data_IF_996722134270
#
_entry.id   IF_996722134270
#
_cell.length_a   1.000
_cell.length_b   1.000
_cell.length_c   1.000
_cell.angle_alpha   90.00
_cell.angle_beta   90.00
_cell.angle_gamma   90.00
#
_symmetry.space_group_name_H-M   'P 1'
#
loop_
_entity.id
_entity.type
_entity.pdbx_description
1 polymer ?
#
# COMPACT_ATOMS: atom_id res chain seq x y z
N UNK A 1 -6.87 11.66 15.20
CA UNK A 1 -7.29 11.03 15.73
C UNK A 1 -8.35 9.88 14.74
N UNK A 2 -9.13 10.74 13.97
CA UNK A 2 -9.69 10.32 12.65
C UNK A 2 -9.35 9.90 11.30
N UNK A 3 -8.25 10.10 11.15
CA UNK A 3 -7.42 9.38 9.87
C UNK A 3 -8.06 8.25 8.93
N UNK A 4 -7.82 7.12 9.61
CA UNK A 4 -8.61 6.00 9.42
C UNK A 4 -10.10 6.39 8.52
N UNK A 5 -11.08 6.90 9.65
CA UNK A 5 -12.21 6.61 9.00
C UNK A 5 -12.49 6.95 7.72
N UNK A 6 -12.19 8.36 7.79
CA UNK A 6 -11.69 9.62 7.32
C UNK A 6 -10.91 9.25 5.40
N UNK A 7 -10.35 8.10 5.67
CA UNK A 7 -9.65 7.59 4.42
C UNK A 7 -10.08 6.62 4.42
N UNK A 8 -11.43 5.76 4.75
CA UNK A 8 -12.33 4.48 4.29
C UNK A 8 -12.90 5.32 3.55
N UNK A 9 -13.75 6.67 4.05
CA UNK A 9 -14.49 7.20 3.49
C UNK A 9 -14.22 7.72 2.21
N UNK A 10 -13.01 8.26 1.81
CA UNK A 10 -11.91 8.70 0.33
C UNK A 10 -12.47 7.54 -0.25
N UNK A 11 -11.82 6.48 0.11
CA UNK A 11 -11.25 5.31 -0.95
C UNK A 11 -13.13 5.00 -1.06
N UNK A 12 -14.24 4.57 -0.16
CA UNK A 12 -15.49 4.51 -0.95
C UNK A 12 -15.97 5.40 -1.97
N UNK A 13 -15.99 7.03 -1.40
CA UNK A 13 -16.33 7.43 -1.96
C UNK A 13 -15.59 7.74 -3.68
N UNK A 14 -14.15 7.33 -3.32
CA UNK A 14 -13.21 7.38 -4.66
C UNK A 14 -13.86 5.94 -5.57
N UNK A 15 -14.58 5.40 -5.00
CA UNK A 15 -15.18 3.76 -5.95
C UNK A 15 -16.67 4.60 -5.89
N UNK A 16 -16.91 5.58 -5.50
CA UNK A 16 -18.82 6.02 -6.43
C UNK A 16 -19.47 5.11 -5.23
N UNK A 17 -18.73 4.84 -4.31
CA UNK A 17 -19.65 3.96 -3.22
C UNK A 17 -20.26 5.22 -1.86
N UNK A 18 -21.54 5.51 -1.76
CA UNK A 18 -21.61 6.82 -0.76
C UNK A 18 -21.71 6.10 0.32
N UNK A 19 -20.85 6.26 1.34
CA UNK A 19 -20.85 6.10 2.98
C UNK A 19 -21.11 7.03 3.47
N UNK A 20 -21.88 6.77 4.92
CA UNK A 20 -21.67 8.00 6.09
C UNK A 20 -20.50 7.86 6.85
N UNK A 21 -20.20 9.45 7.06
CA UNK A 21 -18.48 9.18 7.86
C UNK A 21 -19.06 9.45 9.50
N UNK A 22 -19.97 9.41 9.79
CA UNK A 22 -20.54 8.85 11.10
C UNK A 22 -20.70 7.78 11.33
N UNK A 23 -21.09 6.63 10.48
CA UNK A 23 -21.08 5.37 10.96
C UNK A 23 -19.94 4.71 10.65
N UNK A 24 -19.20 5.56 9.87
CA UNK A 24 -17.80 4.77 9.37
C UNK A 24 -16.40 4.91 10.61
N UNK A 25 -17.35 6.01 11.67
CA UNK A 25 -16.62 6.37 12.59
C UNK A 25 -16.73 5.50 13.98
N UNK A 26 -18.38 5.64 14.04
CA UNK A 26 -18.61 4.70 15.06
C UNK A 26 -18.16 3.24 14.70
N UNK A 27 -18.42 2.29 13.19
CA UNK A 27 -17.57 1.27 13.00
C UNK A 27 -16.70 1.17 13.60
N UNK A 28 -15.80 2.47 13.21
CA UNK A 28 -14.38 2.10 13.47
C UNK A 28 -13.76 1.96 14.67
N UNK A 29 -14.50 2.11 15.59
CA UNK A 29 -14.55 2.09 17.46
C UNK A 29 -12.70 2.76 17.72
N UNK A 30 -12.86 4.20 17.19
CA UNK A 30 -11.73 4.54 17.54
C UNK A 30 -11.32 4.90 18.90
N UNK A 31 -10.53 4.23 19.38
CA UNK A 31 -10.09 4.34 20.42
C UNK A 31 -9.06 5.52 20.91
N UNK A 32 -8.90 5.76 21.95
CA UNK A 32 -7.24 6.99 22.26
C UNK A 32 -6.41 6.45 21.55
N UNK A 33 -5.67 5.57 21.07
CA UNK A 33 -4.33 5.52 20.09
C UNK A 33 -4.94 5.92 18.67
N UNK A 34 -6.49 5.28 18.02
CA UNK A 34 -6.73 5.87 16.96
C UNK A 34 -7.73 4.64 16.01
N UNK A 35 -7.41 4.35 14.98
CA UNK A 35 -7.89 3.48 14.53
C UNK A 35 -6.66 2.20 14.12
N UNK A 36 -7.12 1.25 14.27
CA UNK A 36 -5.96 -0.16 13.87
C UNK A 36 -6.21 -0.63 12.31
N UNK A 37 -5.36 -1.16 11.90
CA UNK A 37 -5.37 -1.24 10.35
C UNK A 37 -6.28 -2.90 10.36
N UNK A 38 -6.53 -3.35 11.42
CA UNK A 38 -7.23 -4.62 11.69
C UNK A 38 -8.95 -4.54 11.00
N UNK A 39 -9.09 -2.89 12.36
CA UNK A 39 -10.26 -3.10 11.91
C UNK A 39 -10.84 -2.04 10.70
N UNK A 40 -9.73 -1.32 10.49
CA UNK A 40 -10.02 -0.36 8.63
C UNK A 40 -10.30 -1.88 7.24
N UNK A 41 -9.70 -2.74 7.68
CA UNK A 41 -9.92 -3.78 6.82
C UNK A 41 -10.96 -4.66 7.02
N UNK A 42 -11.73 -4.74 8.34
CA UNK A 42 -12.90 -5.21 8.72
C UNK A 42 -14.50 -4.59 7.90
N UNK A 43 -14.19 -3.47 8.47
CA UNK A 43 -15.10 -2.65 8.56
C UNK A 43 -14.64 -2.17 6.19
N UNK A 44 -13.93 -2.31 6.03
CA UNK A 44 -14.21 -2.68 4.27
C UNK A 44 -14.51 -3.51 3.59
N UNK A 45 -14.31 -4.58 4.43
CA UNK A 45 -14.89 -5.59 3.79
C UNK A 45 -16.22 -6.35 4.10
N UNK A 46 -16.63 -5.46 5.22
CA UNK A 46 -18.44 -5.46 5.91
C UNK A 46 -19.00 -4.56 4.98
N UNK A 47 -18.36 -3.80 4.64
CA UNK A 47 -19.00 -2.90 3.86
C UNK A 47 -18.83 -3.06 2.20
N UNK A 48 -18.46 -4.23 1.78
CA UNK A 48 -18.40 -4.95 0.76
C UNK A 48 -17.29 -4.82 -0.40
N UNK A 49 -16.03 -4.02 0.39
CA UNK A 49 -14.79 -4.08 -0.81
C UNK A 49 -14.03 -5.10 -0.12
N UNK A 50 -13.50 -5.81 -0.99
CA UNK A 50 -12.64 -7.12 -0.75
C UNK A 50 -11.34 -6.23 -0.66
N UNK A 51 -11.10 -6.11 0.34
CA UNK A 51 -9.82 -5.67 0.82
C UNK A 51 -8.90 -6.29 1.80
N UNK A 52 -7.45 -6.40 1.67
CA UNK A 52 -6.66 -7.57 2.62
C UNK A 52 -5.73 -6.21 2.96
N UNK A 53 -4.91 -6.33 3.74
CA UNK A 53 -3.52 -6.00 4.37
C UNK A 53 -2.76 -7.52 3.73
N UNK A 54 -1.65 -6.39 3.50
CA UNK A 54 -0.57 -6.52 2.61
C UNK A 54 1.11 -5.66 3.59
N UNK A 55 1.91 -6.58 3.80
CA UNK A 55 3.49 -6.30 3.74
C UNK A 55 4.14 -5.94 2.11
N UNK A 56 4.06 -5.08 1.51
CA UNK A 56 4.99 -4.77 0.29
C UNK A 56 6.71 -4.39 0.78
N UNK A 57 7.47 -4.85 -0.09
CA UNK A 57 8.43 -4.03 0.10
C UNK A 57 8.30 -2.97 -1.13
N UNK A 58 9.18 -1.72 -0.11
CA UNK A 58 8.71 0.20 -0.47
C UNK A 58 9.00 0.33 -1.93
N UNK A 59 9.98 -0.27 -2.67
CA UNK A 59 10.16 -0.37 -3.91
C UNK A 59 9.01 -0.86 -5.07
N UNK A 60 8.61 -1.71 -4.41
CA UNK A 60 7.10 -2.57 -5.42
C UNK A 60 6.17 -1.79 -5.61
N UNK A 61 5.43 -1.08 -3.77
CA UNK A 61 4.09 -0.15 -3.56
C UNK A 61 3.63 0.66 -4.86
N UNK A 62 4.43 1.32 -5.37
CA UNK A 62 4.19 1.75 -7.05
C UNK A 62 4.77 1.28 -8.31
N UNK A 63 4.86 -0.11 -8.16
CA UNK A 63 4.98 -0.89 -9.67
C UNK A 63 3.78 -0.77 -10.05
N UNK A 64 3.49 -1.06 -11.00
CA UNK A 64 2.29 -1.59 -11.74
C UNK A 64 1.92 -3.13 -11.63
N UNK A 65 2.82 -4.02 -11.89
CA UNK A 65 2.74 -5.12 -11.53
C UNK A 65 1.93 -5.71 -10.27
N UNK A 66 2.69 -4.62 -9.29
CA UNK A 66 2.52 -5.41 -7.48
C UNK A 66 1.19 -5.20 -7.53
N UNK A 67 -0.06 -4.26 -8.17
CA UNK A 67 -1.09 -3.97 -8.06
C UNK A 67 -1.92 -3.57 -6.71
N UNK A 68 -0.56 -2.54 -6.33
CA UNK A 68 -1.06 -2.51 -5.17
C UNK A 68 -2.14 -1.27 -4.59
N UNK A 69 -2.04 -0.63 -5.83
CA UNK A 69 -3.31 0.60 -5.95
C UNK A 69 -4.53 0.19 -6.68
N UNK A 70 -5.84 1.30 -5.93
CA UNK A 70 -5.10 2.03 -4.45
C UNK A 70 -5.31 1.34 -3.45
N UNK A 71 -4.78 1.91 -2.64
CA UNK A 71 -4.58 1.35 -0.81
C UNK A 71 -4.72 2.53 0.28
N UNK A 72 -5.00 1.95 0.70
CA UNK A 72 -4.68 2.56 2.69
C UNK A 72 -3.08 2.47 2.58
N UNK A 73 -2.45 3.81 2.60
CA UNK A 73 -0.79 3.44 2.88
C UNK A 73 -0.94 4.44 4.39
N UNK A 74 -0.07 3.73 5.10
CA UNK A 74 0.52 4.34 6.42
C UNK A 74 1.76 5.28 6.40
N UNK A 75 1.67 6.90 6.27
CA UNK A 75 2.48 7.31 6.33
C UNK A 75 3.10 8.33 7.46
N UNK A 76 4.24 8.70 7.80
CA UNK A 76 4.64 9.03 8.87
C UNK A 76 4.82 10.86 8.63
N UNK A 77 3.87 11.78 9.33
CA UNK A 77 4.11 13.32 9.42
C UNK A 77 5.33 13.58 10.00
N UNK A 78 5.81 15.03 9.73
CA UNK A 78 7.15 15.87 10.55
C UNK A 78 6.97 15.61 12.19
N UNK A 79 5.65 14.92 12.70
CA UNK A 79 5.94 15.31 14.13
C UNK A 79 6.00 13.78 14.66
N UNK A 80 6.16 12.86 13.49
CA UNK A 80 6.93 11.50 13.53
C UNK A 80 5.82 10.36 13.81
N UNK A 81 3.94 11.14 13.81
CA UNK A 81 2.87 10.14 14.42
C UNK A 81 2.51 9.28 12.79
N UNK A 82 2.12 8.23 13.04
CA UNK A 82 1.54 7.66 12.07
C UNK A 82 0.07 8.24 11.50
N UNK A 83 0.05 7.87 9.84
CA UNK A 83 -1.36 8.82 9.43
C UNK A 83 -1.73 7.90 8.59
N UNK A 84 -3.26 7.38 8.18
CA UNK A 84 -3.76 6.59 6.65
C UNK A 84 -3.94 8.10 5.92
N UNK A 85 -3.35 7.72 4.73
CA UNK A 85 -3.47 8.01 3.29
C UNK A 85 -3.87 7.50 2.65
N UNK A 86 -4.83 7.49 1.32
CA UNK A 86 -5.27 7.15 0.02
C UNK A 86 -4.17 7.23 -0.90
N UNK A 87 -3.41 6.07 -1.11
CA UNK A 87 -2.49 6.22 -2.80
C UNK A 87 -3.49 5.73 -3.87
N UNK A 88 -3.91 6.63 -4.70
CA UNK A 88 -4.91 6.17 -5.44
C UNK A 88 -4.55 5.73 -6.72
N UNK A 89 -3.34 6.58 -7.74
CA UNK A 89 -3.10 6.43 -8.69
C UNK A 89 -1.84 7.17 -9.02
N UNK A 90 -0.91 6.43 -9.43
CA UNK A 90 0.25 6.89 -10.31
C UNK A 90 0.66 7.45 -11.21
N UNK A 91 0.52 8.68 -11.71
CA UNK A 91 0.76 9.58 -12.97
C UNK A 91 1.81 9.79 -13.50
N UNK A 92 2.67 9.00 -14.06
CA UNK A 92 4.06 9.12 -14.51
C UNK A 92 5.07 9.38 -13.12
N UNK A 93 5.43 10.77 -13.14
CA UNK A 93 6.43 10.89 -11.86
C UNK A 93 5.43 11.49 -10.61
N UNK A 94 4.66 11.32 -10.50
CA UNK A 94 3.58 12.02 -9.72
C UNK A 94 2.39 11.18 -9.22
N UNK A 95 2.11 11.15 -7.93
CA UNK A 95 0.76 10.51 -7.54
C UNK A 95 -0.29 10.91 -6.95
N UNK A 96 -1.65 10.47 -7.33
CA UNK A 96 -2.57 11.02 -6.68
C UNK A 96 -2.92 10.47 -5.72
N UNK A 97 -2.86 11.31 -4.02
CA UNK A 97 -2.89 11.29 -2.64
C UNK A 97 -4.29 11.76 -2.44
N UNK A 98 -5.22 11.20 -1.45
CA UNK A 98 -6.06 11.56 -0.43
C UNK A 98 -5.69 11.81 0.93
N UNK A 99 -5.53 13.11 1.51
CA UNK A 99 -5.02 13.15 2.56
C UNK A 99 -6.19 13.27 3.90
N UNK A 100 -6.63 12.82 4.79
CA UNK A 100 -8.04 13.06 5.57
C UNK A 100 -7.36 14.77 6.25
N UNK A 101 -6.01 15.03 6.37
CA UNK A 101 -5.52 16.44 6.76
C UNK A 101 -5.80 17.21 5.75
N UNK A 102 -5.59 17.15 4.64
CA UNK A 102 -4.99 17.96 3.87
C UNK A 102 -5.87 18.35 2.62
N UNK A 103 -7.12 17.45 2.51
CA UNK A 103 -7.47 17.49 1.17
C UNK A 103 -6.92 16.15 -0.02
N UNK A 104 -7.06 16.71 -0.77
CA UNK A 104 -6.27 15.62 -2.46
C UNK A 104 -4.63 16.48 -2.35
N UNK A 105 -4.03 16.24 -2.74
CA UNK A 105 -2.52 16.08 -2.91
C UNK A 105 -1.83 15.00 -4.51
N UNK A 106 -1.05 15.75 -4.91
CA UNK A 106 -0.23 15.35 -5.93
C UNK A 106 1.42 15.19 -5.74
N UNK A 107 1.71 14.72 -4.72
CA UNK A 107 3.18 14.56 -4.89
C UNK A 107 4.09 13.82 -5.98
N UNK A 108 5.51 13.99 -5.90
CA UNK A 108 6.25 13.84 -6.71
C UNK A 108 6.48 12.36 -6.37
N UNK A 109 6.71 11.24 -6.90
CA UNK A 109 6.95 9.54 -6.56
C UNK A 109 7.84 9.50 -5.37
N UNK A 110 9.21 10.05 -5.34
CA UNK A 110 10.36 10.11 -4.34
C UNK A 110 9.79 10.47 -3.43
N UNK A 111 9.03 12.05 -3.21
CA UNK A 111 8.62 12.98 -2.10
C UNK A 111 7.35 12.03 -1.33
N UNK A 112 6.39 11.06 -1.87
CA UNK A 112 5.68 9.84 -1.23
C UNK A 112 6.38 9.22 -1.17
N UNK A 113 7.14 8.45 -1.42
CA UNK A 113 7.76 7.10 -0.85
C UNK A 113 8.89 7.60 0.23
N UNK A 114 9.43 8.92 0.52
CA UNK A 114 9.80 9.63 1.64
C UNK A 114 9.49 10.07 2.67
N UNK A 115 7.84 9.94 2.55
CA UNK A 115 6.77 9.78 3.89
C UNK A 115 6.15 8.60 4.37
N UNK A 116 6.37 7.31 3.77
CA UNK A 116 5.72 5.67 3.73
C UNK A 116 6.30 6.02 4.88
N UNK A 117 5.75 5.38 6.38
CA UNK A 117 5.90 3.89 7.36
C UNK A 117 6.62 2.83 6.58
N UNK A 118 7.81 2.51 6.72
CA UNK A 118 8.31 1.82 6.57
C UNK A 118 8.84 0.77 7.73
N UNK A 119 7.51 -0.06 8.05
CA UNK A 119 7.17 -1.21 9.05
C UNK A 119 8.40 -2.49 8.90
N UNK A 120 8.97 -2.70 10.42
CA UNK A 120 10.15 -3.93 10.09
C UNK A 120 9.13 -4.81 11.00
N UNK A 121 9.15 -5.99 10.47
CA UNK A 121 8.70 -7.49 11.27
C UNK A 121 9.41 -8.20 11.12
N UNK A 122 10.04 -9.20 11.87
CA UNK A 122 10.52 -10.38 11.66
C UNK A 122 9.79 -11.28 11.04
N UNK A 123 10.28 -12.16 10.04
CA UNK A 123 9.40 -13.17 9.21
C UNK A 123 9.95 -14.38 8.98
N UNK A 124 9.17 -15.69 9.32
CA UNK A 124 10.12 -16.52 9.12
C UNK A 124 11.04 -16.74 7.51
N UNK A 125 12.31 -17.04 7.37
CA UNK A 125 12.64 -17.49 6.40
C UNK A 125 12.12 -18.20 5.68
N UNK A 126 11.61 -19.31 5.53
CA UNK A 126 11.14 -19.77 4.84
C UNK A 126 9.73 -19.52 4.40
N UNK A 127 8.86 -18.75 4.97
CA UNK A 127 7.72 -18.32 4.71
C UNK A 127 8.38 -16.78 3.75
N UNK A 128 9.58 -16.33 4.12
CA UNK A 128 9.79 -14.89 2.73
C UNK A 128 10.50 -15.80 1.86
N UNK A 129 10.94 -17.13 1.58
CA UNK A 129 11.39 -17.71 0.31
C UNK A 129 10.45 -17.99 -0.44
N UNK A 130 9.34 -18.56 0.08
CA UNK A 130 7.81 -18.79 -0.12
C UNK A 130 7.39 -17.86 -1.49
N UNK A 131 7.20 -16.82 -0.76
CA UNK A 131 6.80 -15.03 -0.77
C UNK A 131 7.75 -14.98 -2.04
N UNK A 132 8.90 -14.88 -1.89
CA UNK A 132 9.69 -14.52 -2.81
C UNK A 132 9.79 -15.67 -4.28
N UNK A 133 9.35 -16.52 -4.17
CA UNK A 133 9.03 -17.30 -5.33
C UNK A 133 8.04 -16.85 -6.27
N UNK A 134 6.54 -16.36 -5.65
CA UNK A 134 5.39 -16.07 -6.51
C UNK A 134 5.26 -14.53 -6.91
N UNK A 135 4.88 -15.28 -8.30
CA UNK A 135 4.19 -13.97 -9.05
C UNK A 135 4.04 -12.23 -8.27
N UNK A 136 3.66 -12.46 -6.92
CA UNK A 136 3.55 -11.53 -6.44
C UNK A 136 4.59 -10.48 -6.14
N UNK A 137 5.85 -11.49 -5.66
CA UNK A 137 7.35 -10.59 -5.37
C UNK A 137 7.93 -10.56 -7.31
N UNK A 138 7.92 -11.51 -8.00
CA UNK A 138 8.47 -11.69 -9.19
C UNK A 138 8.24 -10.71 -10.19
N UNK A 139 6.88 -10.77 -10.49
CA UNK A 139 6.35 -9.44 -11.39
C UNK A 139 7.18 -8.34 -11.08
N UNK A 140 6.88 -7.52 -9.75
CA UNK A 140 7.43 -6.13 -9.68
C UNK A 140 8.63 -6.08 -10.01
N UNK A 141 9.24 -7.28 -9.55
CA UNK A 141 10.80 -7.37 -9.33
C UNK A 141 11.33 -7.14 -11.26
N UNK A 142 10.78 -8.06 -12.23
CA UNK A 142 11.13 -7.85 -13.43
C UNK A 142 10.68 -6.78 -14.09
N UNK A 143 9.99 -6.15 -13.78
CA UNK A 143 9.45 -4.70 -14.13
C UNK A 143 10.35 -4.02 -14.20
N UNK A 144 10.98 -3.68 -12.86
CA UNK A 144 12.29 -3.10 -12.36
C UNK A 144 13.57 -2.99 -12.93
N UNK A 145 13.57 -4.47 -12.99
CA UNK A 145 14.86 -4.84 -13.86
C UNK A 145 15.12 -4.41 -15.40
N UNK A 146 13.65 -4.34 -15.93
CA UNK A 146 13.21 -3.82 -17.11
C UNK A 146 13.91 -2.39 -17.27
N UNK A 147 13.45 -1.85 -16.08
CA UNK A 147 13.52 -0.46 -16.08
C UNK A 147 15.06 0.10 -15.82
N UNK A 148 15.62 -0.86 -15.40
CA UNK A 148 17.27 -0.86 -15.29
C UNK A 148 17.94 -1.27 -16.78
N UNK A 149 17.21 -1.89 -17.86
CA UNK A 149 17.31 -2.13 -19.41
C UNK A 149 18.10 -3.26 -19.17
N UNK A 150 17.31 -3.66 -18.09
CA UNK A 150 17.83 -5.08 -18.49
C UNK A 150 17.09 -6.22 -19.76
N UNK A 151 18.12 -6.93 -20.48
CA UNK A 151 17.14 -8.09 -21.26
C UNK A 151 15.80 -9.12 -20.36
N UNK A 152 14.31 -9.18 -21.31
CA UNK A 152 13.75 -10.33 -20.62
C UNK A 152 14.34 -11.75 -20.30
N UNK A 153 15.52 -12.21 -21.34
CA UNK A 153 16.20 -13.39 -20.64
C UNK A 153 17.23 -13.41 -19.83
N UNK A 154 17.54 -11.89 -19.94
CA UNK A 154 18.59 -12.15 -18.83
C UNK A 154 18.02 -11.64 -17.31
N UNK A 155 16.59 -11.17 -17.30
CA UNK A 155 15.63 -10.91 -16.16
C UNK A 155 15.45 -12.53 -15.69
N UNK A 156 15.17 -13.30 -16.49
CA UNK A 156 14.34 -14.69 -16.56
C UNK A 156 15.94 -15.84 -15.85
N UNK A 157 16.70 -15.15 -16.32
CA UNK A 157 17.45 -16.02 -15.55
C UNK A 157 18.32 -15.71 -14.79
N UNK A 158 18.53 -14.30 -13.99
CA UNK A 158 18.78 -14.22 -12.54
C UNK A 158 17.75 -14.61 -11.66
N UNK A 159 16.58 -14.62 -12.20
CA UNK A 159 15.31 -14.84 -11.43
C UNK A 159 15.35 -16.61 -11.27
N UNK A 160 15.76 -17.44 -12.50
CA UNK A 160 15.68 -18.94 -12.06
C UNK A 160 17.08 -19.37 -11.27
N UNK A 161 17.82 -18.71 -11.24
CA UNK A 161 19.19 -18.56 -10.05
C UNK A 161 19.18 -18.19 -9.28
N UNK A 162 18.43 -17.19 -8.61
CA UNK A 162 17.80 -16.55 -7.75
C UNK A 162 17.07 -17.64 -7.05
N UNK A 163 16.09 -18.39 -7.64
CA UNK A 163 14.74 -19.38 -6.65
C UNK A 163 15.89 -20.81 -6.84
N UNK A 164 17.22 -21.10 -7.41
CA UNK A 164 17.76 -21.64 -6.92
C UNK A 164 18.26 -22.29 -5.55
N UNK A 165 18.60 -21.02 -5.55
CA UNK A 165 19.61 -20.72 -3.92
C UNK A 165 18.85 -21.52 -2.83
N UNK A 166 19.59 -22.36 -2.48
CA UNK A 166 18.85 -23.45 -1.17
C UNK A 166 18.50 -22.59 0.24
#
# INVERSE_FOLDING_TARGET
MDCGPAALKALFEGFGIPVSYGRLREACQTDLDGTSIDTLEEVARRLGLDAEQVMEPLDHLLVAEARCLPALVVVRHPNGLTHFVVAWRRHGGVLQVMDPATGRRWPGVRAFLDEVFVHRMPVPAAGWREWAGTEDFQDPLRARLAELGLARGACGQLLATAAADP
#
